data_IF_033650862904
#
_entry.id   IF_033650862904
#
_cell.length_a   1.000
_cell.length_b   1.000
_cell.length_c   1.000
_cell.angle_alpha   90.00
_cell.angle_beta   90.00
_cell.angle_gamma   90.00
#
_symmetry.space_group_name_H-M   'P 1'
#
loop_
_entity.id
_entity.type
_entity.pdbx_description
1 polymer ?
#
# COMPACT_ATOMS: atom_id res chain seq x y z
N UNK A 1 1.48 -17.81 -26.81
CA UNK A 1 1.09 -18.59 -27.52
C UNK A 1 1.99 -19.08 -28.96
N UNK A 2 1.91 -20.04 -28.85
CA UNK A 2 2.79 -20.16 -30.59
C UNK A 2 1.89 -20.04 -32.04
N UNK A 3 2.35 -19.40 -32.64
CA UNK A 3 0.91 -19.37 -33.85
C UNK A 3 1.99 -19.43 -35.04
N UNK A 4 1.14 -20.55 -35.98
CA UNK A 4 1.99 -21.31 -37.04
C UNK A 4 2.20 -20.06 -38.16
N UNK A 5 3.37 -20.09 -38.25
CA UNK A 5 4.83 -18.82 -38.96
C UNK A 5 5.05 -17.95 -38.79
N UNK A 6 4.49 -17.53 -37.22
CA UNK A 6 5.56 -16.84 -35.98
C UNK A 6 6.59 -17.18 -35.28
N UNK A 7 7.65 -16.42 -35.46
CA UNK A 7 9.01 -16.56 -34.76
C UNK A 7 8.99 -16.81 -33.25
N UNK A 8 8.89 -17.87 -32.32
CA UNK A 8 9.09 -17.57 -31.03
C UNK A 8 9.51 -16.07 -30.42
N UNK A 9 8.76 -15.45 -29.59
CA UNK A 9 9.13 -14.28 -29.31
C UNK A 9 9.53 -14.53 -28.01
N UNK A 10 11.02 -14.30 -27.41
CA UNK A 10 11.74 -14.58 -26.04
C UNK A 10 11.60 -13.51 -25.51
N UNK A 11 11.68 -13.18 -24.01
CA UNK A 11 12.07 -12.74 -22.98
C UNK A 11 13.00 -13.43 -22.05
N UNK A 12 13.87 -12.33 -22.11
CA UNK A 12 15.20 -12.72 -20.81
C UNK A 12 15.30 -11.96 -19.60
N UNK A 13 14.97 -12.43 -18.56
CA UNK A 13 14.64 -12.01 -17.44
C UNK A 13 16.09 -12.01 -16.34
N UNK A 14 16.85 -11.09 -16.07
CA UNK A 14 18.29 -11.09 -14.95
C UNK A 14 17.87 -10.63 -13.56
N UNK A 15 17.45 -11.58 -12.30
CA UNK A 15 17.22 -11.00 -11.24
C UNK A 15 18.36 -10.94 -10.07
N UNK A 16 18.48 -10.23 -9.16
CA UNK A 16 19.18 -10.13 -8.08
C UNK A 16 18.98 -11.10 -6.68
N UNK A 17 20.29 -11.24 -5.72
CA UNK A 17 19.83 -11.79 -4.75
C UNK A 17 18.72 -11.99 -3.73
N UNK A 18 17.69 -10.79 -4.39
CA UNK A 18 16.22 -10.54 -3.47
C UNK A 18 15.50 -10.76 -4.05
N UNK A 19 15.67 -11.34 -5.22
CA UNK A 19 14.55 -11.93 -6.22
C UNK A 19 13.63 -10.60 -6.91
N UNK A 20 14.61 -9.51 -7.10
CA UNK A 20 13.98 -8.32 -7.92
C UNK A 20 14.72 -8.48 -9.19
N UNK A 21 13.60 -8.30 -10.42
CA UNK A 21 14.02 -7.86 -11.65
C UNK A 21 14.98 -6.77 -11.90
N UNK A 22 16.10 -7.12 -12.02
CA UNK A 22 17.23 -6.21 -12.58
C UNK A 22 17.34 -5.78 -13.90
N UNK A 23 17.00 -6.73 -14.97
CA UNK A 23 16.80 -6.38 -16.42
C UNK A 23 15.84 -7.18 -16.91
N UNK A 24 15.55 -6.66 -18.00
CA UNK A 24 14.63 -7.57 -19.18
C UNK A 24 15.14 -7.31 -20.92
N UNK A 25 15.15 -8.21 -21.08
CA UNK A 25 15.66 -8.17 -22.46
C UNK A 25 14.62 -8.98 -23.51
N UNK A 26 14.12 -7.62 -24.03
CA UNK A 26 12.62 -7.81 -24.82
C UNK A 26 12.79 -8.91 -26.48
N UNK A 27 12.03 -9.12 -26.76
CA UNK A 27 12.08 -9.68 -28.11
C UNK A 27 12.53 -8.70 -29.46
N UNK A 28 11.85 -7.45 -29.25
CA UNK A 28 12.70 -6.56 -29.89
C UNK A 28 13.91 -6.27 -30.21
N UNK A 29 14.91 -6.82 -28.96
CA UNK A 29 16.14 -6.22 -29.08
C UNK A 29 16.15 -4.90 -27.92
N UNK A 30 15.40 -4.24 -27.43
CA UNK A 30 15.00 -3.46 -26.00
C UNK A 30 15.91 -4.36 -24.91
N UNK A 31 16.94 -3.36 -24.36
CA UNK A 31 16.99 -4.28 -22.76
C UNK A 31 16.88 -3.03 -22.03
N UNK A 32 16.34 -3.42 -21.10
CA UNK A 32 15.55 -2.40 -19.87
C UNK A 32 16.48 -2.65 -18.57
N UNK A 33 16.79 -1.53 -18.02
CA UNK A 33 17.23 -2.12 -16.60
C UNK A 33 16.69 -1.32 -15.18
N UNK A 34 16.47 -2.35 -14.49
CA UNK A 34 15.72 -1.45 -13.04
C UNK A 34 16.43 -1.17 -11.94
N UNK A 35 15.66 -0.63 -10.97
CA UNK A 35 17.03 0.05 -9.84
C UNK A 35 15.78 0.32 -8.63
N UNK A 36 16.34 -0.35 -7.74
CA UNK A 36 15.40 -0.29 -6.32
C UNK A 36 15.80 0.08 -4.77
N UNK A 37 15.43 0.34 -4.23
CA UNK A 37 15.55 0.74 -2.81
C UNK A 37 15.87 -0.07 -1.28
N UNK A 38 16.32 0.47 -0.88
CA UNK A 38 16.40 -1.23 0.53
C UNK A 38 15.11 -1.27 1.02
N UNK A 39 14.17 -0.98 1.11
CA UNK A 39 13.00 -1.45 1.17
C UNK A 39 11.75 -2.30 0.26
N UNK A 40 12.75 -2.07 -1.17
CA UNK A 40 12.69 -3.69 -2.15
C UNK A 40 10.91 -2.19 -3.34
N UNK A 41 10.99 -1.14 -2.72
CA UNK A 41 10.48 -0.10 -3.88
C UNK A 41 11.17 0.63 -5.17
N UNK A 42 10.82 0.15 -6.26
CA UNK A 42 11.75 0.69 -7.64
C UNK A 42 11.96 1.79 -7.74
N UNK A 43 13.06 2.40 -7.30
CA UNK A 43 13.19 4.14 -7.82
C UNK A 43 13.25 4.44 -9.45
N UNK A 44 13.41 3.70 -10.32
CA UNK A 44 14.12 4.00 -11.98
C UNK A 44 13.62 2.53 -12.64
N UNK A 45 13.38 2.91 -14.05
CA UNK A 45 13.20 1.83 -15.13
C UNK A 45 14.32 2.59 -16.37
N UNK A 46 15.03 2.00 -16.84
CA UNK A 46 16.02 2.68 -18.43
C UNK A 46 16.00 2.01 -19.01
N UNK A 47 15.58 2.49 -20.25
CA UNK A 47 15.75 1.53 -21.53
C UNK A 47 17.13 1.84 -22.09
N UNK A 48 18.09 0.77 -21.58
CA UNK A 48 19.52 1.29 -21.81
C UNK A 48 19.72 0.59 -23.00
N UNK A 49 19.37 -0.12 -24.13
CA UNK A 49 19.36 -0.19 -25.12
C UNK A 49 18.02 -0.06 -26.28
N UNK A 50 17.64 0.59 -26.80
CA UNK A 50 16.79 1.13 -27.79
C UNK A 50 17.37 0.57 -29.34
N UNK A 51 16.64 -0.81 -29.57
CA UNK A 51 16.55 -1.04 -31.08
C UNK A 51 16.39 -0.52 -32.16
N UNK A 52 15.21 0.27 -32.00
CA UNK A 52 15.13 1.22 -33.00
C UNK A 52 15.60 2.17 -33.24
N UNK A 53 16.81 2.58 -32.34
CA UNK A 53 17.93 3.74 -32.87
C UNK A 53 18.81 2.91 -33.09
N UNK A 54 18.59 1.61 -33.12
CA UNK A 54 20.55 1.14 -33.49
C UNK A 54 19.90 1.03 -35.12
N UNK A 55 18.80 0.48 -35.58
CA UNK A 55 18.61 0.73 -36.39
C UNK A 55 17.75 1.56 -37.77
N UNK A 56 18.10 2.61 -36.59
CA UNK A 56 17.71 4.19 -37.65
C UNK A 56 18.48 4.41 -38.62
N UNK A 57 17.88 4.76 -39.91
CA UNK A 57 18.88 5.30 -40.98
C UNK A 57 19.25 6.56 -40.78
N UNK A 58 20.38 6.54 -41.20
CA UNK A 58 21.45 7.65 -40.62
C UNK A 58 20.80 8.92 -41.58
N UNK A 59 20.26 8.99 -42.99
CA UNK A 59 19.56 9.62 -43.73
C UNK A 59 17.94 10.23 -42.53
N UNK A 60 17.30 10.05 -41.65
CA UNK A 60 16.28 9.97 -40.89
C UNK A 60 16.49 9.92 -39.58
N UNK A 61 17.29 11.12 -39.12
CA UNK A 61 17.69 10.88 -37.59
C UNK A 61 16.46 10.58 -36.67
N UNK A 62 15.85 10.32 -35.68
CA UNK A 62 14.74 10.43 -34.93
C UNK A 62 14.54 11.93 -33.78
N UNK A 63 14.16 12.54 -34.78
CA UNK A 63 14.25 13.93 -33.99
C UNK A 63 13.27 14.46 -32.40
N UNK A 64 12.13 13.02 -32.07
CA UNK A 64 11.86 13.79 -30.77
C UNK A 64 13.25 13.58 -29.71
N UNK A 65 12.86 14.57 -28.48
CA UNK A 65 13.68 13.68 -27.62
C UNK A 65 12.97 12.26 -26.82
N UNK A 66 13.75 11.66 -26.72
CA UNK A 66 13.03 9.75 -27.04
C UNK A 66 12.85 10.05 -24.82
N UNK A 67 12.01 9.68 -24.22
CA UNK A 67 12.00 8.92 -22.93
C UNK A 67 12.57 7.99 -22.81
N UNK A 68 13.91 8.03 -22.23
CA UNK A 68 14.79 6.47 -21.92
C UNK A 68 14.58 6.36 -20.45
N UNK A 69 14.05 7.03 -19.69
CA UNK A 69 13.77 6.13 -18.35
C UNK A 69 12.90 6.90 -17.50
N UNK A 70 12.24 6.21 -16.25
CA UNK A 70 11.64 6.82 -15.53
C UNK A 70 12.02 6.80 -14.34
N UNK A 71 11.65 7.78 -13.20
CA UNK A 71 11.85 7.85 -11.97
C UNK A 71 10.64 7.80 -11.13
N UNK A 72 11.07 6.93 -10.33
CA UNK A 72 9.86 6.59 -8.77
C UNK A 72 9.71 7.59 -7.77
N UNK A 73 8.86 8.23 -7.30
CA UNK A 73 8.91 8.78 -5.68
C UNK A 73 7.96 7.95 -5.20
N UNK A 74 8.42 7.62 -3.73
CA UNK A 74 7.38 7.00 -2.95
C UNK A 74 7.36 7.54 -1.02
N UNK A 75 6.21 7.71 -0.72
CA UNK A 75 6.11 7.75 0.88
C UNK A 75 5.38 6.66 0.90
N UNK A 76 5.96 6.31 2.01
CA UNK A 76 5.90 5.16 2.92
C UNK A 76 5.80 3.81 1.44
N UNK A 77 4.38 3.30 1.65
CA UNK A 77 4.16 2.19 0.78
C UNK A 77 3.63 2.62 -0.91
N UNK A 78 3.01 4.38 -0.87
CA UNK A 78 2.50 4.45 -1.96
C UNK A 78 3.27 5.52 -2.94
N UNK A 79 3.75 5.14 -3.83
CA UNK A 79 4.45 5.51 -5.27
C UNK A 79 3.35 6.54 -5.55
N UNK A 80 3.87 7.68 -5.27
CA UNK A 80 3.46 9.38 -5.37
C UNK A 80 4.02 9.59 -6.68
N UNK A 81 4.84 9.24 -6.94
CA UNK A 81 5.03 10.21 -8.88
C UNK A 81 5.84 9.35 -9.61
N UNK A 82 5.55 9.11 -10.77
CA UNK A 82 6.47 9.07 -12.23
C UNK A 82 7.32 10.01 -12.66
N UNK A 83 8.08 10.07 -12.71
CA UNK A 83 8.93 11.48 -13.63
C UNK A 83 9.50 10.86 -14.75
N UNK A 84 9.03 11.21 -16.12
CA UNK A 84 10.23 10.84 -17.76
C UNK A 84 11.57 11.69 -17.34
N UNK A 85 12.36 10.65 -18.18
CA UNK A 85 13.52 10.84 -18.19
C UNK A 85 13.80 11.18 -19.99
N UNK A 86 14.28 12.48 -20.14
CA UNK A 86 14.88 12.54 -21.55
C UNK A 86 16.48 11.73 -21.64
N UNK A 87 17.00 11.37 -22.84
CA UNK A 87 17.67 10.61 -23.43
C UNK A 87 19.14 11.55 -22.91
N UNK A 88 19.17 12.61 -22.46
CA UNK A 88 20.19 13.57 -22.03
C UNK A 88 20.22 13.80 -20.57
N UNK A 89 19.82 12.99 -19.95
CA UNK A 89 19.84 12.32 -18.84
C UNK A 89 18.80 13.34 -17.60
N UNK A 90 18.18 14.39 -18.18
CA UNK A 90 16.88 15.66 -17.60
C UNK A 90 16.32 15.21 -17.43
N UNK A 91 15.57 15.25 -15.91
CA UNK A 91 13.96 14.74 -15.26
C UNK A 91 13.33 15.86 -15.66
N UNK A 92 12.38 15.28 -16.16
CA UNK A 92 11.02 16.09 -17.10
C UNK A 92 9.92 16.48 -15.60
N UNK A 93 10.15 17.04 -14.65
CA UNK A 93 9.39 17.10 -13.59
C UNK A 93 8.14 17.72 -14.12
N UNK A 94 8.16 18.75 -15.02
CA UNK A 94 6.75 19.08 -15.89
C UNK A 94 6.12 18.28 -16.51
N UNK A 95 6.59 16.82 -17.11
CA UNK A 95 5.59 15.91 -18.04
C UNK A 95 5.26 14.74 -16.52
N UNK A 96 6.12 14.81 -15.37
CA UNK A 96 5.76 14.06 -14.92
C UNK A 96 4.45 13.74 -13.88
N UNK A 97 3.69 12.44 -13.60
CA UNK A 97 2.56 12.17 -12.96
C UNK A 97 2.55 12.04 -11.27
N UNK A 98 1.90 13.24 -10.48
CA UNK A 98 1.79 12.37 -9.00
C UNK A 98 0.69 12.21 -9.04
N UNK A 99 0.27 11.20 -8.09
CA UNK A 99 -0.45 10.42 -7.48
C UNK A 99 -0.76 10.57 -6.15
N UNK A 100 -2.18 10.88 -6.23
CA UNK A 100 -2.45 11.25 -5.07
C UNK A 100 -3.49 10.11 -4.36
N UNK A 101 -3.26 9.81 -3.07
CA UNK A 101 -3.49 9.04 -2.13
C UNK A 101 -4.38 9.40 -1.03
N UNK A 102 -5.40 8.98 -0.47
CA UNK A 102 -5.70 8.95 1.38
C UNK A 102 -4.92 8.11 1.78
N UNK A 103 -4.89 9.01 2.71
CA UNK A 103 -3.48 7.88 4.10
C UNK A 103 -3.99 6.73 3.89
N UNK A 104 -2.58 6.10 3.88
CA UNK A 104 -2.95 4.38 4.16
C UNK A 104 -3.49 3.64 2.85
N UNK A 105 -3.98 4.32 1.79
CA UNK A 105 -4.65 3.72 1.00
C UNK A 105 -3.33 3.12 -0.14
N UNK A 106 -3.94 2.14 -0.26
CA UNK A 106 -2.97 1.21 -1.23
C UNK A 106 -3.03 1.85 -3.27
N UNK A 107 -4.25 2.31 -3.43
CA UNK A 107 -4.89 2.54 -4.74
C UNK A 107 -5.03 3.78 -4.82
N UNK A 108 -3.97 4.56 -6.02
CA UNK A 108 -4.39 5.83 -5.66
C UNK A 108 -5.66 6.81 -6.21
N UNK A 109 -6.24 7.67 -5.72
CA UNK A 109 -7.84 8.44 -5.72
C UNK A 109 -7.67 9.64 -6.67
N UNK A 110 -6.51 10.12 -7.14
CA UNK A 110 -6.30 11.05 -8.06
C UNK A 110 -4.99 11.47 -8.44
N UNK A 111 -4.69 12.10 -9.47
CA UNK A 111 -3.81 12.02 -10.52
C UNK A 111 -3.85 13.38 -10.95
N UNK A 112 -1.86 14.21 -10.61
CA UNK A 112 -1.88 15.68 -10.86
C UNK A 112 -1.04 15.35 -12.27
N UNK A 113 -0.86 16.29 -13.20
CA UNK A 113 -0.20 16.11 -14.06
C UNK A 113 -0.33 17.40 -14.81
N UNK A 114 0.43 18.18 -14.87
CA UNK A 114 0.39 19.38 -16.29
C UNK A 114 -0.47 20.66 -15.20
N UNK A 115 -1.03 20.88 -14.43
CA UNK A 115 -1.47 21.61 -14.40
C UNK A 115 -3.14 21.33 -14.11
N UNK A 116 -3.41 19.83 -14.11
CA UNK A 116 -4.62 19.28 -14.85
C UNK A 116 -4.76 18.47 -13.27
N UNK A 117 -6.12 18.13 -12.60
CA UNK A 117 -6.57 16.96 -11.96
C UNK A 117 -7.28 16.29 -12.62
N UNK A 118 -7.15 15.05 -12.45
CA UNK A 118 -7.99 13.86 -12.37
C UNK A 118 -8.23 13.08 -11.31
N UNK A 119 -9.84 12.39 -11.53
CA UNK A 119 -9.88 11.50 -10.48
C UNK A 119 -10.09 9.88 -11.07
N UNK A 120 -9.46 9.37 -9.90
CA UNK A 120 -9.14 7.87 -10.16
C UNK A 120 -10.11 7.31 -9.47
N UNK A 121 -11.13 6.21 -9.94
CA UNK A 121 -12.55 5.56 -9.82
C UNK A 121 -12.44 4.10 -9.51
N UNK A 122 -12.30 4.02 -8.55
CA UNK A 122 -12.15 2.08 -8.29
C UNK A 122 -12.63 1.07 -8.41
N UNK A 123 -12.70 -0.16 -8.73
CA UNK A 123 -13.61 -1.08 -7.76
C UNK A 123 -13.49 -1.56 -6.48
N UNK A 124 -14.10 -2.15 -5.87
CA UNK A 124 -14.06 -2.87 -4.76
C UNK A 124 -12.79 -3.24 -4.30
N UNK A 125 -12.26 -3.94 -5.08
CA UNK A 125 -10.83 -4.43 -5.18
C UNK A 125 -9.43 -3.52 -4.90
N UNK A 126 -10.17 -2.19 -5.25
CA UNK A 126 -8.91 -1.18 -5.35
C UNK A 126 -8.30 -0.90 -6.99
N UNK A 127 -8.84 -1.93 -8.05
CA UNK A 127 -8.48 -1.86 -9.49
C UNK A 127 -9.09 -0.83 -10.16
N UNK A 128 -8.16 0.47 -10.96
CA UNK A 128 -8.71 1.58 -11.33
C UNK A 128 -9.57 0.95 -12.52
N UNK A 129 -10.37 1.93 -12.49
CA UNK A 129 -11.60 1.74 -13.52
C UNK A 129 -11.88 2.51 -14.44
N UNK A 130 -11.84 4.03 -14.01
CA UNK A 130 -11.78 5.23 -14.83
C UNK A 130 -11.43 6.32 -14.39
N UNK A 131 -10.88 7.21 -14.98
CA UNK A 131 -10.21 8.54 -14.28
C UNK A 131 -10.92 9.27 -15.73
N UNK A 132 -11.37 10.40 -15.03
CA UNK A 132 -12.01 11.56 -15.17
C UNK A 132 -11.35 13.25 -14.97
N UNK A 133 -11.33 13.83 -15.63
CA UNK A 133 -10.85 15.52 -15.72
C UNK A 133 -11.65 16.00 -14.13
N UNK A 134 -10.89 17.11 -14.34
CA UNK A 134 -11.72 17.74 -13.56
C UNK A 134 -13.52 18.36 -13.84
N UNK A 135 -13.64 18.17 -15.00
CA UNK A 135 -15.35 18.35 -15.83
C UNK A 135 -15.69 17.57 -15.74
N UNK A 136 -16.09 15.97 -14.88
CA UNK A 136 -16.35 14.64 -15.47
C UNK A 136 -16.70 14.08 -16.26
N UNK A 137 -15.72 14.79 -17.33
CA UNK A 137 -15.65 13.60 -18.55
C UNK A 137 -14.57 12.46 -18.16
N UNK A 138 -14.34 11.77 -18.84
CA UNK A 138 -13.73 10.26 -18.78
C UNK A 138 -12.67 10.42 -19.77
N UNK A 139 -11.54 10.60 -19.27
CA UNK A 139 -10.09 10.02 -20.05
C UNK A 139 -9.44 9.07 -20.39
N UNK A 140 -9.72 8.23 -19.21
CA UNK A 140 -9.39 6.52 -19.80
C UNK A 140 -10.77 5.79 -19.04
N UNK A 141 -10.86 5.16 -19.46
CA UNK A 141 -11.85 3.45 -18.66
C UNK A 141 -11.23 2.03 -19.01
N UNK A 142 -10.70 1.28 -18.32
CA UNK A 142 -9.97 0.30 -18.36
C UNK A 142 -11.13 -0.63 -17.71
N UNK A 143 -10.96 -2.25 -17.94
CA UNK A 143 -11.96 -3.23 -17.06
C UNK A 143 -10.79 -4.35 -17.22
N UNK A 144 -9.88 -5.32 -16.08
CA UNK A 144 -9.83 -6.01 -16.42
C UNK A 144 -10.76 -7.80 -16.00
N UNK A 145 -10.07 -8.20 -16.62
CA UNK A 145 -10.70 -9.84 -16.75
C UNK A 145 -10.25 -10.56 -15.04
N UNK A 146 -10.28 -11.62 -14.76
CA UNK A 146 -10.01 -12.02 -13.47
C UNK A 146 -8.08 -12.46 -12.98
N UNK A 147 -7.79 -12.43 -14.09
CA UNK A 147 -6.66 -12.81 -14.50
C UNK A 147 -6.08 -11.23 -14.81
N UNK A 148 -6.05 -10.16 -14.35
CA UNK A 148 -5.82 -9.28 -14.70
C UNK A 148 -5.25 -8.45 -15.98
N UNK A 149 -5.96 -9.23 -16.92
CA UNK A 149 -5.80 -9.13 -18.54
C UNK A 149 -6.40 -7.45 -18.83
N UNK A 150 -6.44 -6.83 -19.73
CA UNK A 150 -6.94 -5.89 -19.62
C UNK A 150 -7.94 -6.53 -21.14
N UNK A 151 -9.53 -6.67 -20.47
CA UNK A 151 -10.53 -6.69 -21.23
C UNK A 151 -10.92 -5.67 -22.11
N UNK A 152 -11.30 -4.95 -21.51
CA UNK A 152 -12.09 -3.39 -22.48
C UNK A 152 -11.31 -2.35 -21.92
N UNK A 153 -11.14 -0.98 -23.17
CA UNK A 153 -10.28 -0.43 -22.96
C UNK A 153 -11.37 0.84 -24.03
N UNK A 154 -12.11 1.28 -23.36
CA UNK A 154 -13.43 2.29 -24.07
C UNK A 154 -12.69 3.92 -24.58
N UNK A 155 -11.78 3.92 -23.78
CA UNK A 155 -11.21 5.75 -23.93
C UNK A 155 -10.08 5.72 -25.18
N UNK A 156 -8.97 4.17 -25.46
CA UNK A 156 -8.08 4.60 -25.91
C UNK A 156 -8.66 4.43 -27.28
N UNK A 157 -9.23 3.23 -27.58
CA UNK A 157 -9.49 3.15 -29.13
C UNK A 157 -10.63 4.38 -29.75
N UNK A 158 -10.83 5.70 -29.58
CA UNK A 158 -11.73 6.83 -30.04
C UNK A 158 -10.41 8.07 -29.51
N UNK A 159 -9.09 7.84 -29.29
CA UNK A 159 -8.11 9.19 -29.00
C UNK A 159 -7.07 8.48 -29.18
N UNK A 160 -6.46 9.14 -30.29
CA UNK A 160 -5.19 9.42 -31.00
C UNK A 160 -3.45 9.52 -29.44
N UNK A 161 -2.73 8.31 -29.53
CA UNK A 161 -1.62 8.79 -28.36
C UNK A 161 -0.77 10.16 -27.80
N UNK A 162 -1.50 10.72 -28.79
CA UNK A 162 -0.87 12.35 -28.57
C UNK A 162 -2.30 13.31 -28.30
N UNK A 163 -3.18 12.47 -28.21
CA UNK A 163 -5.00 13.07 -27.54
C UNK A 163 -4.23 13.97 -26.17
N UNK A 164 -4.47 15.06 -26.02
CA UNK A 164 -4.18 15.72 -24.52
C UNK A 164 -5.15 15.44 -23.75
N UNK A 165 -6.28 15.30 -23.83
CA UNK A 165 -7.06 15.45 -23.07
C UNK A 165 -7.21 13.20 -22.69
N UNK A 166 -6.58 12.23 -23.44
CA UNK A 166 -6.43 11.07 -23.40
C UNK A 166 -5.63 10.81 -22.12
N UNK A 167 -6.16 10.24 -20.56
CA UNK A 167 -5.44 9.39 -19.54
C UNK A 167 -4.79 8.11 -19.91
N UNK A 168 -3.10 8.12 -19.52
CA UNK A 168 -2.97 6.66 -19.57
C UNK A 168 -2.90 6.19 -18.07
N UNK A 169 -3.24 4.64 -17.74
CA UNK A 169 -2.99 4.33 -15.87
C UNK A 169 -2.45 2.76 -16.33
N UNK A 170 -1.19 2.85 -16.31
CA UNK A 170 -0.91 2.21 -15.58
C UNK A 170 -1.00 0.84 -14.59
N UNK A 171 -1.56 1.54 -13.62
CA UNK A 171 -1.90 0.69 -12.29
C UNK A 171 -3.14 -0.29 -12.86
N UNK A 172 -3.26 -1.60 -11.92
CA UNK A 172 -3.76 -2.69 -12.38
C UNK A 172 -4.58 -3.29 -10.78
N UNK A 173 -4.40 -4.52 -10.64
CA UNK A 173 -4.71 -4.57 -9.23
C UNK A 173 -3.74 -3.90 -7.88
N UNK A 174 -4.95 -3.51 -6.71
CA UNK A 174 -3.71 -2.72 -6.27
C UNK A 174 -2.75 -3.39 -5.47
N UNK A 175 -2.13 -2.31 -5.45
CA UNK A 175 -0.08 -2.54 -5.80
C UNK A 175 0.15 -2.44 -7.04
N UNK A 176 0.00 -3.32 -7.88
CA UNK A 176 0.10 -3.45 -9.03
C UNK A 176 0.44 -2.14 -9.90
N UNK A 177 1.41 -2.56 -10.91
CA UNK A 177 2.02 -1.33 -11.80
C UNK A 177 2.16 -1.95 -13.06
N UNK A 178 2.09 -1.85 -14.23
CA UNK A 178 2.29 -2.52 -15.51
C UNK A 178 3.27 -2.13 -16.21
N UNK A 179 4.30 -2.72 -16.97
CA UNK A 179 5.53 -2.44 -17.33
C UNK A 179 4.94 -3.09 -18.81
N UNK A 180 4.99 -2.41 -19.37
CA UNK A 180 4.54 -2.34 -21.06
C UNK A 180 5.88 -3.53 -21.70
N UNK A 181 6.82 -3.33 -21.25
CA UNK A 181 8.39 -3.33 -22.05
C UNK A 181 8.23 -4.90 -21.30
N UNK A 182 7.62 -5.61 -20.62
CA UNK A 182 7.90 -6.82 -19.53
C UNK A 182 6.20 -7.52 -20.12
N UNK A 183 5.22 -6.49 -20.41
CA UNK A 183 4.01 -7.19 -20.07
C UNK A 183 3.93 -7.73 -18.50
N UNK A 184 4.41 -7.87 -17.58
CA UNK A 184 4.51 -8.40 -16.45
C UNK A 184 4.04 -7.03 -15.77
N UNK A 185 3.07 -7.14 -14.34
CA UNK A 185 2.70 -6.51 -13.48
C UNK A 185 3.74 -6.11 -11.97
N UNK A 186 4.12 -5.02 -12.07
CA UNK A 186 5.31 -5.14 -10.84
C UNK A 186 4.46 -5.05 -9.59
N UNK A 187 4.75 -6.00 -8.57
CA UNK A 187 4.11 -5.84 -7.56
C UNK A 187 5.14 -6.15 -6.29
N UNK A 188 5.92 -5.05 -6.01
CA UNK A 188 7.17 -5.08 -5.09
C UNK A 188 8.09 -5.89 -5.45
N UNK A 189 7.42 -6.73 -4.63
CA UNK A 189 8.41 -8.22 -3.54
C UNK A 189 8.25 -9.30 -4.96
N UNK A 190 7.16 -9.27 -6.26
CA UNK A 190 6.52 -10.18 -7.36
C UNK A 190 7.08 -9.51 -8.19
N UNK A 191 6.60 -10.16 -9.18
CA UNK A 191 6.15 -9.84 -10.95
C UNK A 191 5.06 -10.36 -11.27
N UNK A 192 3.99 -10.17 -11.47
CA UNK A 192 2.63 -10.90 -11.77
C UNK A 192 2.38 -10.99 -13.26
N UNK A 193 2.40 -11.69 -13.80
CA UNK A 193 1.77 -12.71 -15.21
C UNK A 193 0.54 -12.32 -15.90
N UNK A 194 -0.10 -11.55 -16.07
CA UNK A 194 -1.55 -11.69 -16.01
C UNK A 194 -1.94 -12.65 -17.16
N UNK A 195 -0.57 -13.61 -18.69
CA UNK A 195 -1.51 -14.18 -19.41
C UNK A 195 -1.11 -15.79 -18.72
N UNK A 196 -0.04 -16.01 -17.76
CA UNK A 196 -0.33 -17.19 -16.59
C UNK A 196 -1.32 -17.53 -15.60
N UNK A 197 -1.48 -15.89 -15.06
CA UNK A 197 -2.68 -15.58 -14.12
C UNK A 197 -1.67 -15.88 -12.84
N UNK A 198 -0.12 -16.27 -12.81
CA UNK A 198 0.53 -16.44 -11.48
C UNK A 198 1.60 -15.49 -11.47
N UNK A 199 2.55 -15.38 -10.52
CA UNK A 199 3.90 -14.68 -10.44
C UNK A 199 5.00 -15.56 -11.01
N UNK A 200 5.50 -15.23 -11.46
CA UNK A 200 6.83 -15.49 -12.37
C UNK A 200 7.96 -15.26 -11.59
N UNK A 201 7.82 -15.53 -9.89
CA UNK A 201 8.95 -16.13 -9.08
C UNK A 201 7.81 -16.53 -8.33
N UNK A 202 8.95 -17.06 -6.70
CA UNK A 202 8.22 -17.70 -5.99
C UNK A 202 8.28 -16.77 -4.91
N UNK A 203 7.08 -16.97 -3.76
CA UNK A 203 6.42 -16.37 -2.73
C UNK A 203 8.24 -16.00 -2.04
N UNK A 204 8.65 -14.67 -1.56
CA UNK A 204 9.88 -14.87 -0.71
C UNK A 204 9.83 -15.30 0.53
N UNK A 205 8.58 -15.10 1.27
CA UNK A 205 7.98 -15.86 2.32
C UNK A 205 7.77 -16.64 2.61
N UNK A 206 7.78 -17.91 1.37
CA UNK A 206 7.58 -19.29 0.79
C UNK A 206 6.17 -19.70 1.45
N UNK A 207 6.27 -20.87 2.20
CA UNK A 207 4.89 -21.01 2.50
C UNK A 207 3.71 -19.78 3.56
N UNK A 208 4.19 -19.41 3.85
CA UNK A 208 3.68 -18.25 4.72
C UNK A 208 2.65 -17.36 4.31
N UNK A 209 3.06 -16.94 2.57
CA UNK A 209 2.28 -16.20 1.75
C UNK A 209 1.15 -17.30 1.12
N UNK A 210 1.42 -18.92 1.28
CA UNK A 210 0.34 -19.76 0.93
C UNK A 210 1.16 -21.14 0.55
N UNK A 211 0.23 -22.02 0.09
CA UNK A 211 0.55 -23.56 -0.30
C UNK A 211 1.29 -23.35 -1.70
N UNK A 212 0.58 -22.46 -2.28
CA UNK A 212 0.78 -22.14 -3.97
C UNK A 212 1.82 -21.22 -3.68
N UNK A 213 3.34 -21.04 -4.05
CA UNK A 213 4.11 -19.64 -3.77
C UNK A 213 4.25 -19.18 -5.02
N UNK A 214 3.75 -19.47 -6.57
CA UNK A 214 3.51 -18.96 -7.36
C UNK A 214 2.13 -18.52 -7.53
N UNK A 215 1.52 -18.40 -6.24
CA UNK A 215 0.13 -17.93 -6.54
C UNK A 215 -0.41 -16.33 -6.25
N UNK A 216 -0.99 -15.82 -6.97
CA UNK A 216 -1.54 -14.45 -6.58
C UNK A 216 -2.17 -14.01 -5.21
N UNK A 217 -3.58 -14.54 -5.36
CA UNK A 217 -4.31 -15.03 -4.08
C UNK A 217 -5.47 -16.20 -4.64
N UNK A 218 -5.71 -16.76 -3.54
CA UNK A 218 -6.82 -17.81 -3.59
C UNK A 218 -8.15 -17.63 -4.05
N UNK A 219 -8.65 -16.66 -4.03
CA UNK A 219 -10.15 -15.82 -4.59
C UNK A 219 -9.91 -14.00 -4.52
N UNK A 220 -9.65 -14.19 -6.08
CA UNK A 220 -8.89 -12.78 -6.40
C UNK A 220 -10.71 -11.75 -6.27
N UNK A 221 -11.54 -12.02 -5.93
CA UNK A 221 -13.15 -11.22 -6.10
C UNK A 221 -13.18 -11.31 -4.54
N UNK A 222 -12.30 -11.39 -3.49
CA UNK A 222 -12.61 -11.30 -2.16
C UNK A 222 -10.85 -10.96 -1.76
N UNK A 223 -10.16 -11.15 -2.42
CA UNK A 223 -8.27 -10.94 -1.83
C UNK A 223 -7.84 -10.27 -3.16
N UNK A 224 -6.73 -9.53 -2.38
CA UNK A 224 -5.38 -8.82 -2.93
C UNK A 224 -4.21 -9.10 -2.40
N UNK A 225 -2.81 -8.89 -3.02
CA UNK A 225 -1.83 -8.65 -2.52
C UNK A 225 -1.37 -8.02 -3.01
N UNK A 226 -1.21 -6.09 -2.06
CA UNK A 226 -0.56 -5.36 -2.38
C UNK A 226 0.68 -5.19 -2.57
N UNK A 227 1.37 -6.20 -2.25
CA UNK A 227 2.68 -6.14 -2.26
C UNK A 227 3.25 -7.53 -2.22
N UNK A 228 3.22 -8.42 -3.05
CA UNK A 228 3.44 -9.42 -3.69
C UNK A 228 4.23 -10.71 -2.71
N UNK A 229 3.19 -10.53 -1.85
CA UNK A 229 3.58 -11.30 0.07
C UNK A 229 2.30 -12.25 0.38
N UNK A 230 1.41 -11.55 0.29
CA UNK A 230 0.12 -12.18 1.26
C UNK A 230 -0.91 -11.64 0.78
N UNK A 231 -1.97 -12.36 0.96
CA UNK A 231 -3.53 -12.32 0.24
C UNK A 231 -3.72 -11.48 1.50
N UNK A 232 -4.85 -10.14 1.52
CA UNK A 232 -5.46 -9.47 2.61
C UNK A 232 -7.04 -9.58 1.69
N UNK A 233 -7.99 -9.45 2.59
CA UNK A 233 -9.22 -8.56 2.41
C UNK A 233 -9.68 -7.59 2.28
N UNK A 234 -8.45 -6.69 2.89
CA UNK A 234 -8.76 -5.09 2.61
C UNK A 234 -7.61 -3.96 1.78
N UNK A 235 -8.17 -3.32 1.25
CA UNK A 235 -7.34 -2.18 0.96
C UNK A 235 -7.04 -1.15 2.15
N UNK A 236 -6.08 -1.32 1.94
CA UNK A 236 -5.14 0.03 3.34
C UNK A 236 -6.14 1.51 3.47
N UNK A 237 -6.38 1.68 4.82
CA UNK A 237 -7.49 2.33 4.99
C UNK A 237 -8.38 2.47 6.11
N UNK A 238 -8.64 0.93 6.78
CA UNK A 238 -9.29 0.38 7.39
C UNK A 238 -8.55 -0.63 8.48
N UNK A 239 -7.45 0.32 9.27
CA UNK A 239 -6.95 -0.53 10.68
C UNK A 239 -7.72 -1.03 10.75
N UNK A 240 -7.67 -2.01 11.22
CA UNK A 240 -8.23 -2.82 12.20
C UNK A 240 -7.99 -2.45 14.08
N UNK A 241 -9.13 -1.76 14.66
CA UNK A 241 -8.93 -0.78 15.61
C UNK A 241 -9.66 -2.18 16.53
N UNK A 242 -8.08 -2.50 17.72
CA UNK A 242 -8.95 -2.73 18.67
C UNK A 242 -9.10 -1.89 19.90
N UNK A 243 -10.08 -2.24 20.79
CA UNK A 243 -10.78 -1.59 21.76
C UNK A 243 -9.48 -1.74 23.28
N UNK A 244 -9.35 -0.93 23.55
CA UNK A 244 -8.19 -0.61 25.00
C UNK A 244 -9.63 -0.27 26.37
N UNK A 245 -8.88 -0.49 27.37
CA UNK A 245 -9.86 -0.34 28.26
C UNK A 245 -9.15 -0.43 29.63
N UNK A 246 -8.99 0.42 30.18
CA UNK A 246 -8.27 1.15 31.53
C UNK A 246 -9.51 1.38 32.62
N UNK A 247 -9.19 0.98 33.72
CA UNK A 247 -9.64 1.74 34.84
C UNK A 247 -8.92 2.96 35.61
N UNK A 248 -9.37 4.19 35.94
CA UNK A 248 -8.78 4.97 35.79
C UNK A 248 -9.44 5.85 37.49
N UNK A 249 -8.91 6.28 38.09
CA UNK A 249 -9.22 6.83 39.50
C UNK A 249 -10.10 8.28 39.36
N UNK A 250 -10.48 9.24 40.55
CA UNK A 250 -10.78 10.07 40.24
C UNK A 250 -10.14 11.28 39.71
N UNK A 251 -8.67 11.32 40.10
CA UNK A 251 -7.79 12.44 39.77
C UNK A 251 -7.36 12.49 38.14
N UNK A 252 -7.36 10.93 38.18
CA UNK A 252 -6.85 10.82 36.25
C UNK A 252 -7.94 11.01 35.32
N UNK A 253 -9.64 10.57 36.25
CA UNK A 253 -10.29 11.14 35.34
C UNK A 253 -10.81 12.23 35.27
N UNK A 254 -10.68 13.16 36.30
CA UNK A 254 -10.86 14.62 36.07
C UNK A 254 -9.85 14.94 34.95
N UNK A 255 -8.41 14.81 35.15
CA UNK A 255 -7.61 15.02 34.43
C UNK A 255 -8.10 15.00 32.93
N UNK A 256 -8.60 13.41 32.61
CA UNK A 256 -9.16 13.25 31.23
C UNK A 256 -9.88 13.63 30.82
N UNK A 257 -10.90 14.35 31.72
CA UNK A 257 -12.19 15.16 31.09
C UNK A 257 -12.46 16.80 30.76
N UNK A 258 -10.58 16.79 31.21
CA UNK A 258 -10.33 18.01 31.03
C UNK A 258 -9.34 18.44 30.09
N UNK A 259 -9.03 17.70 29.67
CA UNK A 259 -7.86 17.66 28.89
C UNK A 259 -7.92 16.66 27.71
N UNK A 260 -8.89 15.77 27.68
CA UNK A 260 -9.24 15.32 26.48
C UNK A 260 -7.93 13.99 26.42
N UNK A 261 -7.26 13.32 26.90
CA UNK A 261 -5.86 13.30 26.96
C UNK A 261 -5.93 12.13 27.96
N UNK A 262 -4.62 11.02 28.04
CA UNK A 262 -4.14 10.18 28.36
C UNK A 262 -2.74 10.92 28.72
N UNK A 263 -2.98 11.60 30.49
CA UNK A 263 -1.29 12.04 30.87
C UNK A 263 -1.04 10.98 31.44
N UNK A 264 0.67 11.73 31.64
CA UNK A 264 1.21 10.98 32.91
C UNK A 264 1.49 12.11 33.95
N UNK A 265 1.22 11.88 35.11
CA UNK A 265 1.85 12.95 36.54
C UNK A 265 3.40 12.23 36.40
N UNK A 266 3.87 13.36 36.91
CA UNK A 266 5.56 13.26 36.88
C UNK A 266 5.67 12.29 37.41
N UNK A 267 6.48 11.41 36.78
CA UNK A 267 7.71 10.40 37.13
C UNK A 267 7.16 9.03 36.45
N UNK A 268 5.86 8.80 35.89
CA UNK A 268 5.09 7.56 35.52
C UNK A 268 5.17 7.92 34.29
N UNK A 269 6.21 7.19 33.49
CA UNK A 269 6.13 6.74 31.80
C UNK A 269 5.61 6.14 30.63
N UNK A 270 4.50 5.23 31.75
CA UNK A 270 3.32 4.25 30.73
C UNK A 270 2.37 4.05 31.17
N UNK A 271 1.53 3.99 30.63
CA UNK A 271 0.10 3.06 31.11
C UNK A 271 -0.51 1.65 30.85
N UNK A 272 -0.78 0.76 31.70
CA UNK A 272 -1.70 -0.44 30.93
C UNK A 272 -3.33 0.20 30.50
N UNK A 273 -3.09 -1.06 29.79
CA UNK A 273 -4.83 -1.02 28.80
C UNK A 273 -5.42 -3.05 28.70
N UNK A 274 -6.59 -3.31 28.98
CA UNK A 274 -6.70 -4.46 28.84
C UNK A 274 -7.60 -4.70 27.64
N UNK A 275 -8.04 -5.54 26.95
CA UNK A 275 -8.90 -5.59 25.39
C UNK A 275 -10.02 -5.61 26.28
N UNK A 276 -11.15 -6.42 27.39
CA UNK A 276 -11.87 -6.12 27.82
C UNK A 276 -11.86 -5.34 29.00
N UNK A 277 -13.58 -4.44 29.00
CA UNK A 277 -13.87 -3.81 29.87
C UNK A 277 -13.95 -4.84 31.39
N UNK A 278 -14.02 -5.71 31.81
CA UNK A 278 -14.47 -7.19 32.60
C UNK A 278 -12.69 -6.77 33.17
N UNK A 279 -11.99 -7.25 32.26
CA UNK A 279 -10.49 -7.38 32.99
C UNK A 279 -9.99 -5.97 33.35
N UNK A 280 -10.22 -4.86 33.21
CA UNK A 280 -10.03 -3.54 33.31
C UNK A 280 -11.15 -3.33 34.97
N UNK A 281 -12.13 -3.81 35.21
CA UNK A 281 -12.85 -3.75 36.09
C UNK A 281 -11.72 -4.91 37.42
N UNK A 282 -11.60 -5.93 36.79
CA UNK A 282 -10.88 -6.92 37.63
C UNK A 282 -10.17 -6.39 38.28
N UNK A 283 -9.20 -5.24 37.80
CA UNK A 283 -7.76 -4.27 37.78
C UNK A 283 -8.66 -3.39 39.45
N UNK A 284 -9.49 -3.13 38.54
CA UNK A 284 -9.73 -1.89 39.80
C UNK A 284 -10.72 -2.67 40.79
N UNK A 285 -11.27 -3.58 41.02
CA UNK A 285 -11.31 -4.49 42.03
C UNK A 285 -10.07 -5.02 42.94
N UNK A 286 -9.49 -4.97 42.58
CA UNK A 286 -8.11 -5.54 43.03
C UNK A 286 -7.28 -4.17 43.89
N UNK A 287 -7.43 -2.89 42.94
CA UNK A 287 -6.62 -1.66 43.41
C UNK A 287 -7.66 -1.25 44.47
N UNK A 288 -8.95 -1.12 44.46
CA UNK A 288 -9.71 -0.95 45.79
C UNK A 288 -9.69 -2.07 46.55
N UNK A 289 -9.27 -2.97 47.16
CA UNK A 289 -9.12 -3.92 47.76
C UNK A 289 -7.93 -4.15 48.29
N UNK A 290 -6.91 -3.47 47.36
CA UNK A 290 -5.13 -3.51 47.54
C UNK A 290 -4.97 -2.08 48.28
N UNK A 291 -5.38 -0.96 48.44
CA UNK A 291 -5.21 0.90 48.24
C UNK A 291 -6.50 1.20 49.12
N UNK A 292 -7.39 0.61 49.08
CA UNK A 292 -8.82 1.74 49.51
C UNK A 292 -9.44 2.43 48.84
N UNK A 293 -8.74 3.04 47.62
CA UNK A 293 -9.23 4.08 46.76
C UNK A 293 -10.35 3.39 45.96
N UNK A 294 -11.63 4.26 45.95
CA UNK A 294 -12.96 4.13 45.22
C UNK A 294 -13.19 5.69 44.86
N UNK A 295 -14.22 6.17 43.68
CA UNK A 295 -14.12 5.28 42.84
C UNK A 295 -13.19 4.67 41.56
N UNK A 296 -13.28 3.82 41.14
CA UNK A 296 -12.55 3.56 39.63
C UNK A 296 -13.95 3.92 38.36
N UNK A 297 -13.30 4.40 37.04
CA UNK A 297 -14.02 4.47 35.63
C UNK A 297 -13.61 4.05 34.87
N UNK A 298 -14.62 3.70 34.25
CA UNK A 298 -13.85 2.34 32.96
C UNK A 298 -13.77 3.49 31.97
N UNK A 299 -12.76 3.44 31.44
CA UNK A 299 -12.55 4.35 30.19
C UNK A 299 -11.84 3.77 28.60
N UNK A 300 -12.25 3.82 28.14
CA UNK A 300 -11.91 3.31 26.44
C UNK A 300 -11.05 3.90 25.69
N UNK A 301 -10.08 3.60 25.23
CA UNK A 301 -9.60 4.16 23.94
C UNK A 301 -9.41 2.97 22.64
N UNK A 302 -9.54 3.46 21.13
CA UNK A 302 -9.10 2.45 20.00
C UNK A 302 -8.14 2.73 19.54
N UNK A 303 -6.85 1.31 19.07
CA UNK A 303 -5.65 1.44 18.76
C UNK A 303 -5.90 0.59 17.34
N UNK A 304 -4.88 0.93 16.33
CA UNK A 304 -4.34 -0.17 15.68
C UNK A 304 -4.13 -1.46 15.93
N UNK A 305 -4.73 -2.78 15.41
CA UNK A 305 -4.42 -4.00 16.00
C UNK A 305 -2.70 -4.28 15.79
N UNK A 306 -2.24 -3.62 15.19
CA UNK A 306 -0.83 -4.04 14.33
C UNK A 306 -0.24 -3.39 15.83
N UNK A 307 -0.20 -2.64 16.76
CA UNK A 307 0.26 -1.84 17.57
C UNK A 307 0.13 -2.90 18.63
N UNK A 308 -0.84 -3.84 18.98
CA UNK A 308 -1.09 -4.60 20.47
C UNK A 308 -0.58 -5.90 19.95
N UNK A 309 -0.22 -6.13 18.72
CA UNK A 309 0.16 -7.76 17.83
C UNK A 309 2.16 -7.22 18.40
N UNK A 310 2.62 -6.60 18.52
CA UNK A 310 3.89 -6.27 18.68
C UNK A 310 4.07 -6.81 20.19
N UNK A 311 4.79 -7.66 20.66
CA UNK A 311 5.33 -8.71 21.93
C UNK A 311 6.09 -7.21 22.91
N UNK A 312 6.22 -6.32 22.36
CA UNK A 312 7.29 -5.47 23.50
C UNK A 312 6.21 -4.64 23.97
N UNK A 313 4.80 -4.53 23.57
CA UNK A 313 3.75 -4.08 24.50
C UNK A 313 3.11 -4.94 25.11
N UNK A 314 3.08 -6.30 25.11
CA UNK A 314 2.63 -7.16 25.80
C UNK A 314 3.34 -7.21 27.42
N UNK A 315 2.36 -7.02 28.47
CA UNK A 315 2.57 -7.39 30.00
C UNK A 315 1.83 -8.08 30.58
N UNK A 316 1.96 -8.76 32.15
CA UNK A 316 0.92 -9.23 32.61
C UNK A 316 0.85 -8.19 34.31
N UNK A 317 -0.29 -8.31 34.56
CA UNK A 317 -0.27 -7.65 35.82
C UNK A 317 -0.96 -7.69 37.06
N UNK A 318 -0.61 -7.79 37.65
CA UNK A 318 -1.25 -8.04 39.30
C UNK A 318 -2.42 -9.09 39.26
N UNK A 319 -1.07 -10.55 39.41
CA UNK A 319 -1.32 -11.99 39.36
C UNK A 319 -1.78 -12.67 37.65
N UNK A 320 -1.15 -12.25 36.70
CA UNK A 320 -1.71 -12.63 35.30
C UNK A 320 -2.49 -12.11 35.16
N UNK A 321 -3.04 -10.64 35.06
CA UNK A 321 -4.13 -10.16 34.21
C UNK A 321 -3.50 -9.76 32.97
N UNK A 322 -3.54 -9.72 31.55
CA UNK A 322 -3.00 -9.75 30.18
C UNK A 322 -3.34 -8.03 30.23
N UNK A 323 -1.71 -7.13 30.02
CA UNK A 323 -1.98 -6.09 30.00
C UNK A 323 -1.71 -5.62 28.20
N UNK A 324 -1.83 -4.31 28.36
CA UNK A 324 -0.93 -3.79 27.09
C UNK A 324 -0.47 -2.13 27.39
N UNK A 325 1.03 -2.29 27.22
CA UNK A 325 1.33 -0.76 28.38
C UNK A 325 2.38 -0.08 27.20
N UNK A 326 1.76 1.29 26.81
CA UNK A 326 1.83 2.25 25.64
C UNK A 326 2.73 3.25 26.28
N UNK A 327 3.18 3.63 25.70
CA UNK A 327 4.51 5.07 26.13
C UNK A 327 3.80 6.00 25.87
N UNK A 328 4.80 6.94 26.66
CA UNK A 328 4.13 8.53 26.43
C UNK A 328 4.11 8.95 24.74
N UNK A 329 4.72 8.66 24.10
CA UNK A 329 4.78 9.18 22.70
C UNK A 329 3.49 9.01 22.33
N UNK A 330 2.53 7.35 22.30
CA UNK A 330 1.42 6.94 21.79
C UNK A 330 0.60 7.64 22.56
N UNK A 331 0.14 7.56 24.03
CA UNK A 331 -0.69 7.89 25.09
C UNK A 331 -1.38 9.39 24.34
N UNK A 332 -0.28 10.22 24.18
CA UNK A 332 -0.68 11.60 23.34
C UNK A 332 -1.95 11.99 22.49
N UNK A 333 -1.79 10.65 21.59
CA UNK A 333 -2.63 10.29 20.23
C UNK A 333 -4.04 9.62 20.23
N UNK A 334 -3.84 9.26 21.86
CA UNK A 334 -5.47 8.54 21.76
C UNK A 334 -6.52 9.17 22.15
N UNK A 335 -7.75 8.76 21.90
CA UNK A 335 -8.84 9.34 21.91
C UNK A 335 -9.60 8.88 23.39
N UNK A 336 -9.18 9.48 24.62
CA UNK A 336 -9.89 8.76 26.23
C UNK A 336 -11.51 8.80 25.42
N UNK A 337 -12.97 7.86 25.80
CA UNK A 337 -14.12 7.73 25.69
C UNK A 337 -14.78 6.94 27.36
N UNK A 338 -14.99 7.81 28.20
CA UNK A 338 -15.59 7.44 29.39
C UNK A 338 -16.81 6.67 28.88
N UNK A 339 -17.41 5.86 30.10
CA UNK A 339 -18.36 4.68 29.78
C UNK A 339 -19.21 4.90 31.06
N UNK A 340 -20.28 5.43 30.38
CA UNK A 340 -21.04 6.13 30.77
C UNK A 340 -22.23 4.42 31.58
N UNK A 341 -22.08 3.60 31.31
CA UNK A 341 -22.12 1.82 31.84
C UNK A 341 -20.84 1.09 32.47
N UNK A 342 -20.40 0.70 33.31
CA UNK A 342 -19.30 -0.12 33.18
C UNK A 342 -19.59 -1.46 34.30
N UNK A 343 -19.26 -2.87 34.43
CA UNK A 343 -19.82 -3.68 35.28
C UNK A 343 -18.79 -2.56 36.73
N UNK A 344 -19.29 -2.00 37.60
CA UNK A 344 -19.07 -1.42 38.95
C UNK A 344 -18.34 -2.70 39.42
N UNK A 345 -16.97 -1.92 40.13
CA UNK A 345 -16.33 -2.62 41.14
C UNK A 345 -17.26 -2.95 42.67
N UNK A 346 -18.42 -4.27 42.55
CA UNK A 346 -19.29 -4.53 43.62
C UNK A 346 -18.37 -4.95 44.44
N UNK A 347 -18.84 -4.54 45.72
CA UNK A 347 -17.76 -4.80 47.10
C UNK A 347 -17.89 -6.78 46.94
#
# INVERSE_FOLDING_TARGET
MHQHGYRPQEWRYLWNTQNQLIRCFTPSGDVWRYTYDAFGQRLSKTKTVDSEKLNAHPAFPVLKPRVTAWHYLWSGDQMVEEAPVYADGTVAYDAGIQWLYQPEAITPTARYQKGQLHYVVTDHQGTPREIFTEKGIASWAGRLNTWGQMAFWQSHDSRADNDPNYTECHFRFAGQYEDRETGLYYNRFRYYDKDSGQSISPDPIGLLGGLNPYSYVYNPTKYIDPFGLCATSKLGGDSETVDLYRAVGPDELNNIKQTNAFNNPAGIETKYFTTSGEKASEYGKKAVLGFGDEPYTIVKTSVPKNLISDPKFYAEVDGGIPAYVLPSDILAGLKPNVLNHSPLPGK
#
